data_IF_514796712535
#
_entry.id   IF_514796712535
#
_cell.length_a   1.000
_cell.length_b   1.000
_cell.length_c   1.000
_cell.angle_alpha   90.00
_cell.angle_beta   90.00
_cell.angle_gamma   90.00
#
_symmetry.space_group_name_H-M   'P 1'
#
loop_
_entity.id
_entity.type
_entity.pdbx_description
1 polymer ?
#
# COMPACT_ATOMS: atom_id res chain seq x y z
N UNK A 1 11.01 5.76 11.78
CA UNK A 1 10.76 4.85 10.81
C UNK A 1 10.86 6.20 9.11
N UNK A 2 11.78 6.08 7.97
CA UNK A 2 11.30 7.00 7.15
C UNK A 2 10.29 6.25 6.34
N UNK A 3 9.46 6.28 5.91
CA UNK A 3 8.89 5.87 4.41
C UNK A 3 9.17 7.26 3.65
N UNK A 4 9.55 7.10 2.38
CA UNK A 4 9.82 7.90 1.12
C UNK A 4 8.74 7.43 0.02
N UNK A 5 8.91 8.81 -0.05
CA UNK A 5 7.60 9.02 -1.30
C UNK A 5 8.49 9.38 -2.76
N UNK A 6 7.87 9.19 -4.09
CA UNK A 6 8.67 9.56 -5.44
C UNK A 6 7.63 10.50 -5.97
N UNK A 7 8.13 11.95 -6.05
CA UNK A 7 7.38 13.39 -6.77
C UNK A 7 6.90 12.13 -8.65
N UNK A 8 7.48 11.66 -9.15
CA UNK A 8 7.35 11.11 -10.58
C UNK A 8 7.66 9.66 -10.41
N UNK A 9 6.77 8.41 -11.25
CA UNK A 9 7.08 7.38 -11.61
C UNK A 9 6.96 7.59 -13.33
N UNK A 10 7.91 6.68 -13.93
CA UNK A 10 7.72 6.79 -15.15
C UNK A 10 6.65 6.35 -15.67
N UNK A 11 6.52 6.41 -16.82
CA UNK A 11 4.95 5.49 -17.88
C UNK A 11 3.50 6.30 -16.88
N UNK A 12 3.90 6.64 -15.67
CA UNK A 12 2.55 7.28 -14.97
C UNK A 12 2.40 8.79 -14.63
N UNK A 13 3.30 9.40 -14.41
CA UNK A 13 3.67 10.73 -14.01
C UNK A 13 3.83 11.19 -12.34
N UNK A 14 3.65 12.75 -12.44
CA UNK A 14 3.65 13.50 -10.92
C UNK A 14 2.84 12.82 -9.80
N UNK A 15 3.23 12.21 -9.17
CA UNK A 15 1.87 11.50 -8.36
C UNK A 15 1.35 12.10 -7.27
N UNK A 16 1.64 13.05 -6.98
CA UNK A 16 0.66 14.83 -5.87
C UNK A 16 1.01 13.36 -4.68
N UNK A 17 2.14 12.91 -4.06
CA UNK A 17 1.79 11.79 -2.58
C UNK A 17 1.54 12.79 -1.63
N UNK A 18 2.12 13.55 -1.41
CA UNK A 18 2.31 14.93 -0.33
C UNK A 18 1.11 15.18 -0.16
N UNK A 19 0.35 15.63 -1.10
CA UNK A 19 -0.75 16.57 -1.64
C UNK A 19 -2.11 15.64 -0.88
N UNK A 20 -1.71 14.27 -1.78
CA UNK A 20 -2.77 13.33 -1.49
C UNK A 20 -2.64 12.58 0.26
N UNK A 21 -1.29 12.73 0.62
CA UNK A 21 -1.60 11.66 1.94
C UNK A 21 -1.77 13.33 2.88
N UNK A 22 -1.38 14.13 2.91
CA UNK A 22 -2.26 15.81 3.53
C UNK A 22 -3.54 15.95 3.47
N UNK A 23 -4.35 15.73 2.40
CA UNK A 23 -5.80 15.78 2.13
C UNK A 23 -6.53 14.29 2.80
N UNK A 24 -6.03 13.49 2.91
CA UNK A 24 -6.30 11.95 3.49
C UNK A 24 -7.20 11.41 2.13
N UNK A 25 -6.76 11.61 1.10
CA UNK A 25 -6.96 10.40 0.37
C UNK A 25 -5.91 9.32 -0.19
N UNK A 26 -4.39 9.36 0.45
CA UNK A 26 -3.46 8.10 0.34
C UNK A 26 -3.43 8.21 1.73
N UNK A 27 -4.24 7.06 2.23
CA UNK A 27 -4.25 6.74 3.74
C UNK A 27 -3.47 5.12 4.24
N UNK A 28 -2.53 4.65 3.35
CA UNK A 28 -1.24 3.73 3.62
C UNK A 28 -0.36 3.48 2.32
N UNK A 29 0.61 3.14 2.30
CA UNK A 29 1.69 2.82 1.27
C UNK A 29 1.84 0.84 1.02
N UNK A 30 1.95 0.38 0.14
CA UNK A 30 2.63 -0.61 -0.05
C UNK A 30 3.36 -1.18 -0.08
N UNK A 31 4.79 -1.84 -0.03
CA UNK A 31 6.15 -1.84 0.05
C UNK A 31 6.40 -3.06 0.90
N UNK A 32 7.74 -3.71 0.08
CA UNK A 32 8.64 -5.30 0.30
C UNK A 32 9.31 -4.39 1.91
N UNK A 33 8.85 -5.65 2.77
CA UNK A 33 9.76 -5.78 4.00
C UNK A 33 10.38 -6.85 4.19
N UNK A 34 11.24 -6.83 3.60
CA UNK A 34 11.85 -8.33 3.99
C UNK A 34 12.77 -8.69 5.47
N UNK A 35 12.59 -7.27 5.84
CA UNK A 35 13.35 -7.22 7.00
C UNK A 35 12.43 -7.44 8.06
N UNK A 36 10.94 -7.50 8.16
CA UNK A 36 10.11 -7.34 8.85
C UNK A 36 10.01 -6.19 9.93
N UNK A 37 10.19 -5.04 9.57
CA UNK A 37 10.82 -3.93 10.05
C UNK A 37 9.79 -3.06 10.74
N UNK A 38 8.28 -3.43 10.33
CA UNK A 38 6.80 -2.69 10.24
C UNK A 38 6.72 -3.52 11.55
N UNK A 39 5.35 -2.65 12.21
CA UNK A 39 4.70 -3.00 13.13
C UNK A 39 3.82 -2.17 13.64
N UNK A 40 2.35 -2.33 14.67
CA UNK A 40 1.57 -0.96 15.52
C UNK A 40 2.78 -0.34 15.65
N UNK A 41 2.02 1.15 15.84
CA UNK A 41 2.57 2.03 16.89
C UNK A 41 4.09 2.48 16.56
N UNK A 42 4.75 2.37 15.41
CA UNK A 42 5.76 2.57 15.01
C UNK A 42 5.52 3.71 14.39
N UNK A 43 6.78 4.82 14.58
CA UNK A 43 6.74 6.75 13.87
C UNK A 43 6.95 6.57 12.96
N UNK A 44 6.23 7.07 12.08
CA UNK A 44 6.44 7.66 10.37
C UNK A 44 6.97 8.83 10.28
N UNK A 45 8.03 8.76 9.53
CA UNK A 45 8.57 10.01 9.03
C UNK A 45 8.57 9.95 7.44
N UNK A 46 7.10 10.83 7.15
CA UNK A 46 6.94 10.73 5.41
C UNK A 46 8.08 11.64 4.82
N UNK A 47 8.45 11.30 3.72
CA UNK A 47 9.32 12.16 3.24
C UNK A 47 9.65 12.29 2.06
N UNK A 48 10.30 12.98 0.99
CA UNK A 48 10.52 13.63 -0.21
C UNK A 48 12.59 13.54 -0.37
N UNK A 49 12.78 13.24 -1.16
CA UNK A 49 14.51 12.82 -1.16
C UNK A 49 15.13 12.44 -0.14
N UNK A 50 14.71 11.48 0.10
CA UNK A 50 15.59 9.76 1.03
C UNK A 50 16.94 10.08 0.66
N UNK A 51 17.97 10.15 1.66
CA UNK A 51 19.48 10.35 1.31
C UNK A 51 19.94 10.86 0.26
N UNK A 52 19.37 12.24 -0.07
CA UNK A 52 19.64 13.57 -1.12
C UNK A 52 19.32 14.92 0.07
N UNK A 53 20.44 15.73 -0.79
CA UNK A 53 20.64 16.99 -0.06
C UNK A 53 18.89 17.94 -0.31
N UNK A 54 18.07 17.18 -1.25
CA UNK A 54 16.58 18.18 -1.26
C UNK A 54 15.96 16.82 -0.50
N UNK A 55 16.47 16.68 0.92
CA UNK A 55 15.30 16.05 2.11
C UNK A 55 14.46 16.40 2.76
N UNK A 56 13.32 16.13 2.74
CA UNK A 56 12.05 17.57 3.04
C UNK A 56 11.49 15.85 3.83
N UNK A 57 11.03 15.87 5.20
CA UNK A 57 10.00 15.21 5.90
C UNK A 57 8.87 16.44 6.48
N UNK A 58 7.97 15.97 5.25
CA UNK A 58 6.29 16.40 5.24
C UNK A 58 5.50 16.57 6.07
N UNK A 59 5.83 15.16 6.53
CA UNK A 59 4.69 14.57 7.65
C UNK A 59 5.13 13.92 8.65
N UNK A 60 4.48 13.83 9.76
CA UNK A 60 5.09 12.43 11.00
C UNK A 60 3.14 12.17 11.38
N UNK A 61 3.89 10.91 11.12
CA UNK A 61 2.60 9.92 11.65
C UNK A 61 2.79 8.68 12.53
N UNK A 62 2.17 7.55 12.67
CA UNK A 62 2.37 6.36 13.34
C UNK A 62 1.49 5.35 12.32
N UNK A 63 2.21 3.84 12.67
CA UNK A 63 1.88 2.67 11.59
C UNK A 63 1.00 2.22 12.77
N UNK A 64 -0.55 2.37 12.34
CA UNK A 64 -2.00 1.99 12.42
C UNK A 64 -2.10 0.64 12.99
N UNK A 65 -1.44 0.07 11.73
CA UNK A 65 -1.29 -1.67 11.42
C UNK A 65 -0.87 -2.01 9.77
N UNK A 66 -0.69 -3.28 9.79
CA UNK A 66 -0.61 -3.74 8.76
C UNK A 66 -1.46 -4.83 8.14
N UNK A 67 -1.35 -4.77 7.04
CA UNK A 67 -1.84 -6.52 6.26
C UNK A 67 -0.95 -6.78 5.34
N UNK A 68 -0.43 -8.00 5.29
CA UNK A 68 0.24 -8.68 3.89
C UNK A 68 0.03 -8.73 2.44
N UNK A 69 0.13 -8.33 1.42
CA UNK A 69 -0.24 -8.62 0.57
C UNK A 69 0.87 -9.33 -0.34
N UNK A 70 -0.47 -10.09 -1.83
CA UNK A 70 0.40 -10.79 -2.37
C UNK A 70 -0.08 -10.23 -3.87
N UNK A 71 0.82 -9.78 -4.98
CA UNK A 71 0.36 -9.43 -5.96
C UNK A 71 0.75 -10.26 -7.01
N UNK A 72 -0.12 -11.49 -7.50
CA UNK A 72 0.20 -12.25 -8.91
C UNK A 72 -0.02 -12.29 -10.24
N UNK A 73 0.31 -12.54 -10.93
CA UNK A 73 0.20 -12.56 -12.31
C UNK A 73 -0.02 -13.86 -13.17
N UNK A 74 -0.60 -14.29 -13.68
CA UNK A 74 -0.94 -15.66 -13.67
C UNK A 74 0.38 -15.43 -15.19
N UNK A 75 0.84 -17.13 -15.75
CA UNK A 75 1.74 -16.85 -16.50
C UNK A 75 0.54 -17.40 -17.92
N UNK A 76 -0.11 -15.95 -17.72
CA UNK A 76 -1.00 -16.68 -19.25
C UNK A 76 -0.67 -16.15 -20.67
N UNK A 77 -0.95 -17.21 -21.88
CA UNK A 77 -0.05 -17.32 -22.90
C UNK A 77 -0.22 -15.83 -23.96
N UNK A 78 0.18 -14.46 -23.80
CA UNK A 78 0.55 -13.41 -24.32
C UNK A 78 -0.47 -12.08 -24.41
N UNK A 79 -1.57 -12.70 -23.24
CA UNK A 79 -2.34 -11.60 -22.81
C UNK A 79 -2.01 -10.81 -21.37
N UNK A 80 -1.38 -9.86 -21.15
CA UNK A 80 -1.14 -9.57 -19.59
C UNK A 80 -2.29 -9.11 -19.06
N UNK A 81 -2.53 -10.16 -18.56
CA UNK A 81 -4.24 -10.52 -17.74
C UNK A 81 -3.59 -9.05 -16.33
N UNK A 82 -4.82 -8.93 -16.18
CA UNK A 82 -4.83 -7.73 -14.52
C UNK A 82 -4.40 -8.76 -13.23
N UNK A 83 -3.86 -8.86 -12.18
CA UNK A 83 -3.32 -9.40 -11.30
C UNK A 83 -4.51 -9.42 -10.32
N UNK A 84 -3.90 -10.87 -9.76
CA UNK A 84 -4.74 -11.42 -8.55
C UNK A 84 -4.48 -10.79 -7.82
N UNK A 85 -4.68 -9.82 -6.62
CA UNK A 85 -4.38 -9.24 -5.36
C UNK A 85 -5.38 -9.98 -4.17
N UNK A 86 -4.05 -10.42 -3.73
CA UNK A 86 -4.52 -11.19 -2.30
C UNK A 86 -4.36 -10.31 -1.13
N UNK A 87 -5.06 -10.23 -0.09
CA UNK A 87 -5.06 -9.53 1.53
C UNK A 87 -4.64 -10.61 2.53
N UNK A 88 -4.24 -11.02 3.47
CA UNK A 88 -4.15 -12.05 4.22
C UNK A 88 -4.34 -13.64 3.33
N UNK A 89 -4.49 -13.88 2.24
CA UNK A 89 -4.71 -14.60 1.31
C UNK A 89 -5.80 -14.69 0.91
N UNK A 90 -6.87 -13.62 1.24
CA UNK A 90 -7.92 -13.36 0.80
C UNK A 90 -8.20 -12.92 -0.50
N UNK A 91 -8.76 -13.38 -1.82
CA UNK A 91 -8.18 -12.35 -3.64
C UNK A 91 -9.36 -11.73 -3.37
N UNK A 92 -9.01 -10.18 -3.91
CA UNK A 92 -9.66 -9.09 -3.66
C UNK A 92 -11.07 -9.00 -4.98
N UNK A 93 -11.87 -8.65 -5.15
CA UNK A 93 -12.71 -7.77 -6.29
C UNK A 93 -12.03 -6.75 -6.56
N UNK A 94 -13.13 -6.90 -8.22
CA UNK A 94 -11.95 -5.69 -9.03
C UNK A 94 -12.23 -4.32 -8.47
N UNK A 95 -13.28 -4.46 -7.58
CA UNK A 95 -13.82 -2.57 -6.92
C UNK A 95 -12.88 -2.64 -5.91
N UNK A 96 -12.77 -3.82 -4.92
CA UNK A 96 -11.44 -3.73 -3.77
C UNK A 96 -10.21 -3.30 -4.16
N UNK A 97 -9.77 -3.59 -5.54
CA UNK A 97 -8.54 -3.82 -6.02
C UNK A 97 -8.55 -2.04 -6.29
N UNK A 98 -9.17 -1.28 -6.93
CA UNK A 98 -9.54 0.27 -7.28
C UNK A 98 -9.72 0.99 -5.78
N UNK A 99 -10.39 0.40 -5.38
CA UNK A 99 -10.25 1.39 -3.68
C UNK A 99 -8.29 0.94 -2.87
N UNK A 100 -8.25 -0.38 -3.40
CA UNK A 100 -6.48 -0.58 -2.90
C UNK A 100 -5.75 0.27 -3.32
N UNK A 101 -5.86 1.03 -4.57
CA UNK A 101 -5.00 1.86 -5.82
C UNK A 101 -5.22 3.05 -4.91
N UNK A 102 -6.22 3.62 -5.07
CA UNK A 102 -6.85 4.95 -4.77
C UNK A 102 -6.20 5.31 -3.24
N UNK A 103 -6.84 4.49 -2.18
CA UNK A 103 -5.91 4.64 -1.06
C UNK A 103 -4.26 4.59 -0.80
N UNK A 104 -3.36 3.87 -1.81
CA UNK A 104 -2.17 3.97 -2.25
C UNK A 104 -2.08 4.91 -3.27
N UNK A 105 -3.06 5.50 -3.53
CA UNK A 105 -2.41 7.64 -3.91
C UNK A 105 -2.63 7.04 -5.34
N UNK A 106 -2.91 6.50 -6.26
CA UNK A 106 -3.05 6.08 -8.09
C UNK A 106 -4.02 6.70 -8.23
N UNK A 107 -4.06 7.57 -9.78
CA UNK A 107 -5.42 7.78 -10.25
C UNK A 107 -6.16 6.29 -10.54
N UNK A 108 -5.84 5.54 -10.97
CA UNK A 108 -6.61 4.39 -11.69
C UNK A 108 -5.76 3.11 -11.10
N UNK A 109 -6.64 2.16 -11.27
CA UNK A 109 -5.71 0.78 -11.18
C UNK A 109 -4.76 0.22 -12.30
N UNK A 110 -4.88 0.64 -13.49
CA UNK A 110 -4.25 1.05 -14.57
C UNK A 110 -2.86 0.89 -14.19
N UNK A 111 -2.43 2.37 -13.13
CA UNK A 111 -1.44 3.06 -13.04
C UNK A 111 -0.85 2.45 -12.00
N UNK A 112 -1.90 1.73 -10.70
CA UNK A 112 -1.50 0.67 -10.00
C UNK A 112 -0.60 -0.84 -10.35
N UNK A 113 -1.62 -1.19 -11.83
CA UNK A 113 -0.69 -1.96 -12.24
C UNK A 113 0.98 -1.86 -12.88
N UNK A 114 0.46 -0.74 -13.91
CA UNK A 114 2.02 -0.42 -14.33
C UNK A 114 2.69 -0.06 -13.44
N UNK A 115 2.84 0.57 -12.23
CA UNK A 115 3.73 0.59 -11.21
C UNK A 115 3.92 -0.86 -10.39
N UNK A 116 3.13 -1.55 -10.05
CA UNK A 116 3.42 -3.14 -9.89
C UNK A 116 3.36 -3.82 -11.33
N UNK A 117 4.17 -4.11 -11.90
CA UNK A 117 4.23 -4.68 -13.47
C UNK A 117 4.85 -6.18 -13.58
N UNK A 118 5.58 -6.94 -11.71
CA UNK A 118 5.88 -7.73 -11.56
C UNK A 118 5.16 -8.86 -10.54
N UNK A 119 5.45 -10.30 -10.21
CA UNK A 119 4.98 -10.69 -9.07
C UNK A 119 5.55 -9.80 -8.16
N UNK A 120 4.80 -9.87 -6.73
CA UNK A 120 5.40 -8.89 -5.53
C UNK A 120 4.50 -9.55 -4.63
N UNK A 121 5.41 -9.40 -3.15
CA UNK A 121 5.07 -9.87 -1.84
C UNK A 121 5.60 -8.36 -0.79
N UNK A 122 4.65 -8.29 -0.20
CA UNK A 122 4.83 -7.06 0.89
C UNK A 122 3.97 -6.78 1.70
N UNK A 123 3.77 -5.81 2.34
CA UNK A 123 3.27 -5.41 3.64
C UNK A 123 2.22 -3.61 3.01
N UNK A 124 1.11 -3.80 2.99
CA UNK A 124 0.23 -2.68 3.12
C UNK A 124 0.42 -1.67 4.78
N UNK A 125 1.09 -0.70 5.13
CA UNK A 125 1.52 0.07 5.92
C UNK A 125 0.73 1.52 6.09
N UNK A 126 -0.42 0.68 6.90
CA UNK A 126 -1.45 1.66 7.59
C UNK A 126 -1.08 2.44 8.74
N UNK A 127 -1.34 4.29 8.59
CA UNK A 127 -1.30 4.82 9.23
C UNK A 127 -3.05 5.87 9.48
N UNK A 128 -4.15 4.54 9.06
CA UNK A 128 -4.76 5.34 9.31
C UNK A 128 -5.80 4.13 9.71
N UNK A 129 -7.05 3.77 10.15
CA UNK A 129 -7.58 2.77 10.58
C UNK A 129 -8.04 1.76 9.62
N UNK A 130 -7.98 1.88 8.27
CA UNK A 130 -8.74 1.23 7.10
C UNK A 130 -8.33 -0.21 6.74
N UNK A 131 -8.99 -0.98 6.88
CA UNK A 131 -8.40 -2.50 6.61
C UNK A 131 -9.49 -2.60 5.75
N UNK A 132 -8.50 -3.68 4.74
CA UNK A 132 -9.41 -4.40 3.77
C UNK A 132 -9.77 -5.92 3.70
N UNK A 133 -8.85 -6.54 4.47
CA UNK A 133 -10.07 -7.91 5.01
C UNK A 133 -10.25 -8.03 6.43
N UNK A 134 -11.88 -8.48 5.28
CA UNK A 134 -12.57 -8.70 7.19
C UNK A 134 -12.01 -9.45 7.47
N UNK A 135 -12.33 -9.07 9.06
CA UNK A 135 -11.52 -9.97 10.14
C UNK A 135 -11.50 -11.70 10.00
N UNK A 136 -10.49 -12.39 9.75
CA UNK A 136 -10.49 -14.35 10.33
C UNK A 136 -11.22 -14.33 11.34
N UNK A 137 -12.00 -15.42 10.88
CA UNK A 137 -13.17 -16.10 11.88
C UNK A 137 -12.64 -16.35 13.15
N UNK A 138 -10.81 -16.10 13.34
CA UNK A 138 -10.69 -15.99 14.74
C UNK A 138 -10.62 -14.22 15.16
N UNK A 139 -10.50 -13.24 14.26
CA UNK A 139 -10.39 -12.23 14.75
C UNK A 139 -12.00 -11.65 15.16
N UNK A 140 -12.83 -12.62 14.80
CA UNK A 140 -14.43 -12.14 14.93
C UNK A 140 -14.45 -12.45 16.10
N UNK A 141 -13.94 -13.47 16.67
CA UNK A 141 -14.44 -14.64 17.66
C UNK A 141 -13.90 -13.44 18.93
N UNK A 142 -12.22 -13.36 18.84
CA UNK A 142 -11.69 -12.52 19.59
C UNK A 142 -12.23 -10.96 20.34
N UNK A 143 -13.07 -10.73 19.16
CA UNK A 143 -13.78 -9.53 19.60
C UNK A 143 -15.30 -9.79 19.74
N UNK A 144 -15.95 -10.59 19.71
CA UNK A 144 -17.44 -11.12 20.38
C UNK A 144 -17.22 -11.95 22.02
N UNK A 145 -15.77 -11.96 22.30
CA UNK A 145 -15.77 -12.42 23.72
C UNK A 145 -14.47 -11.18 24.65
N UNK A 146 -14.13 -9.94 24.38
CA UNK A 146 -13.70 -9.41 24.97
C UNK A 146 -14.62 -8.20 25.33
#
# INVERSE_FOLDING_TARGET
>A
MILGFKKYIPHIGPTKFKEKIISGTKIHSIRKDEKDRWERGRKIQMAYGVRTKFYECFMKSECAGIESIVIFYPDDYGLHPAPNIFIHGQKLSYSECEELAENDGFESFSDFCTYFNNNFEGKIIHWTDKKYAALTSAEIDALLWA
#
